data_IF_424969017020
#
_entry.id   IF_424969017020
#
_cell.length_a   1.000
_cell.length_b   1.000
_cell.length_c   1.000
_cell.angle_alpha   90.00
_cell.angle_beta   90.00
_cell.angle_gamma   90.00
#
_symmetry.space_group_name_H-M   'P 1'
#
loop_
_entity.id
_entity.type
_entity.pdbx_description
1 polymer ?
#
# COMPACT_ATOMS: atom_id res chain seq x y z
N UNK A 1 -4.44 10.10 -13.82
CA UNK A 1 -3.09 10.25 -13.14
C UNK A 1 -3.42 9.96 -11.81
N UNK A 2 -1.99 9.46 -10.95
CA UNK A 2 -2.37 8.99 -9.37
C UNK A 2 -1.08 9.20 -9.00
N UNK A 3 -1.15 9.42 -7.27
CA UNK A 3 0.17 9.09 -6.61
C UNK A 3 -0.11 8.61 -5.97
N UNK A 4 0.99 8.04 -5.25
CA UNK A 4 0.61 7.22 -3.27
C UNK A 4 1.44 8.94 -2.70
N UNK A 5 0.57 8.87 -1.60
CA UNK A 5 1.01 9.09 -0.50
C UNK A 5 2.55 8.91 0.16
N UNK A 6 3.44 9.67 0.60
CA UNK A 6 5.05 9.06 0.48
C UNK A 6 5.65 9.29 2.10
N UNK A 7 6.16 8.15 2.77
CA UNK A 7 6.57 8.03 4.27
C UNK A 7 7.96 8.59 4.16
N UNK A 8 8.79 9.43 4.79
CA UNK A 8 9.43 9.56 4.68
C UNK A 8 10.23 9.54 6.45
N UNK A 9 11.16 8.64 6.96
CA UNK A 9 11.56 8.39 8.50
C UNK A 9 12.95 9.24 8.57
N UNK A 10 13.41 10.25 9.58
CA UNK A 10 14.46 10.58 9.61
C UNK A 10 14.93 9.96 10.81
N UNK A 11 16.30 9.26 9.90
CA UNK A 11 16.89 8.04 11.54
C UNK A 11 17.86 8.75 12.19
N UNK A 12 18.54 8.12 13.74
CA UNK A 12 19.49 8.09 14.60
C UNK A 12 20.74 10.10 13.79
N UNK A 13 20.96 9.04 12.89
CA UNK A 13 22.30 9.60 12.29
C UNK A 13 21.69 10.82 11.34
N UNK A 14 20.57 11.20 11.33
CA UNK A 14 20.57 12.34 10.31
C UNK A 14 19.66 12.04 9.10
N UNK A 15 20.11 10.67 8.65
CA UNK A 15 19.55 10.23 7.80
C UNK A 15 18.16 10.87 7.02
N UNK A 16 17.90 10.19 5.79
CA UNK A 16 16.59 9.67 5.22
C UNK A 16 15.84 8.79 4.52
N UNK A 17 15.11 7.90 5.17
CA UNK A 17 14.74 6.80 4.39
C UNK A 17 13.50 7.08 4.05
N UNK A 18 12.71 6.42 2.76
CA UNK A 18 11.46 6.75 2.72
C UNK A 18 10.96 5.33 1.59
N UNK A 19 9.52 5.46 1.83
CA UNK A 19 8.33 4.69 1.04
C UNK A 19 8.86 4.94 -0.55
N UNK A 20 8.50 4.13 -1.51
CA UNK A 20 9.02 4.17 -3.20
C UNK A 20 7.61 5.48 -3.21
N UNK A 21 8.17 6.19 -4.38
CA UNK A 21 7.44 7.52 -4.86
C UNK A 21 6.73 7.01 -6.04
N UNK A 22 5.52 6.69 -6.22
CA UNK A 22 4.79 6.10 -7.07
C UNK A 22 4.11 7.25 -7.65
N UNK A 23 4.10 7.24 -8.96
CA UNK A 23 3.58 8.57 -9.57
C UNK A 23 3.70 8.41 -10.76
N UNK A 24 1.98 8.75 -11.31
CA UNK A 24 1.57 8.04 -12.58
C UNK A 24 0.37 8.99 -13.38
N UNK A 25 0.97 9.51 -14.65
CA UNK A 25 0.45 10.18 -15.47
C UNK A 25 -0.29 9.56 -16.49
N UNK A 26 -1.19 10.53 -17.42
CA UNK A 26 -2.48 9.82 -18.36
C UNK A 26 -1.90 9.80 -19.70
N UNK A 27 -2.19 8.64 -19.62
CA UNK A 27 -1.79 7.17 -21.38
C UNK A 27 -1.57 9.06 -22.59
N UNK A 28 -2.09 9.78 -22.76
CA UNK A 28 -2.31 10.59 -23.86
C UNK A 28 -1.87 11.91 -23.48
N UNK A 29 -0.82 11.89 -22.88
CA UNK A 29 0.19 13.17 -23.07
C UNK A 29 1.64 12.88 -23.81
N UNK A 30 1.37 13.58 -24.84
CA UNK A 30 2.58 13.58 -25.25
C UNK A 30 3.40 14.63 -25.31
N UNK A 31 4.26 14.79 -24.42
CA UNK A 31 5.79 15.49 -24.23
C UNK A 31 7.04 15.07 -24.91
N UNK A 32 8.08 15.72 -25.47
CA UNK A 32 9.77 15.88 -25.60
C UNK A 32 10.16 15.77 -24.51
N UNK A 33 9.68 16.43 -23.49
CA UNK A 33 10.44 16.58 -21.97
C UNK A 33 10.05 15.28 -21.03
N UNK A 34 10.96 14.12 -20.95
CA UNK A 34 10.49 13.28 -19.88
C UNK A 34 10.93 13.36 -18.97
N UNK A 35 11.26 14.24 -18.22
CA UNK A 35 11.48 14.88 -16.42
C UNK A 35 10.30 15.74 -16.09
N UNK A 36 10.10 15.30 -15.09
CA UNK A 36 9.15 15.47 -14.14
C UNK A 36 9.53 16.08 -12.79
N UNK A 37 9.39 17.89 -12.67
CA UNK A 37 9.57 18.56 -11.78
C UNK A 37 9.24 18.15 -10.71
N UNK A 38 9.73 18.05 -9.70
CA UNK A 38 9.46 17.80 -7.79
C UNK A 38 8.70 19.26 -7.60
N UNK A 39 7.93 19.40 -6.88
CA UNK A 39 8.05 20.64 -6.27
C UNK A 39 7.50 20.81 -4.61
N UNK A 40 7.39 20.93 -3.69
CA UNK A 40 7.80 21.00 -2.32
C UNK A 40 7.28 22.79 -1.90
N UNK A 41 6.02 22.47 -1.56
CA UNK A 41 5.14 23.90 -0.72
C UNK A 41 5.44 25.06 -2.17
N UNK A 42 5.18 24.55 -3.02
CA UNK A 42 5.57 25.44 -4.22
C UNK A 42 6.38 25.52 -5.03
N UNK A 43 7.36 25.77 -4.19
CA UNK A 43 8.96 25.88 -4.61
C UNK A 43 9.61 24.16 -5.40
N UNK A 44 9.99 24.59 -6.52
CA UNK A 44 10.70 23.63 -7.12
C UNK A 44 11.91 23.11 -6.62
N UNK A 45 12.24 21.89 -6.73
CA UNK A 45 13.47 21.26 -6.17
C UNK A 45 14.24 21.23 -7.08
N UNK A 46 15.86 20.74 -6.66
CA UNK A 46 16.74 19.93 -7.23
C UNK A 46 16.31 18.60 -8.01
N UNK A 47 15.53 17.64 -7.34
CA UNK A 47 15.51 16.48 -7.80
C UNK A 47 14.08 16.64 -8.53
N UNK A 48 14.54 15.45 -9.67
CA UNK A 48 13.48 15.28 -10.55
C UNK A 48 12.58 13.83 -10.94
N UNK A 49 11.41 13.29 -11.54
CA UNK A 49 11.93 12.01 -11.45
C UNK A 49 11.55 11.96 -13.10
N UNK A 50 11.75 10.81 -13.71
CA UNK A 50 11.71 10.73 -15.29
C UNK A 50 10.31 10.18 -15.59
N UNK A 51 9.89 10.66 -16.75
CA UNK A 51 9.17 9.39 -17.36
C UNK A 51 9.53 8.19 -18.01
N UNK A 52 9.57 6.74 -18.21
CA UNK A 52 9.76 5.46 -19.12
C UNK A 52 9.29 5.81 -20.55
N UNK A 53 9.60 5.77 -21.59
CA UNK A 53 8.90 5.76 -22.62
C UNK A 53 7.29 4.81 -22.41
N UNK A 54 6.64 4.83 -23.55
CA UNK A 54 5.58 3.78 -23.48
C UNK A 54 5.12 3.35 -21.66
N UNK A 55 5.50 4.22 -20.73
CA UNK A 55 4.97 3.84 -19.52
C UNK A 55 4.03 5.07 -18.91
N UNK A 56 3.81 5.39 -18.49
CA UNK A 56 3.19 6.46 -17.30
C UNK A 56 4.09 6.64 -16.21
N UNK A 57 4.85 5.45 -15.94
CA UNK A 57 5.30 5.98 -14.09
C UNK A 57 6.01 6.57 -14.27
N UNK A 58 6.19 7.42 -13.47
CA UNK A 58 7.97 7.96 -13.28
C UNK A 58 9.07 7.22 -12.18
N UNK A 59 10.19 7.26 -12.39
CA UNK A 59 11.35 6.70 -11.70
C UNK A 59 12.12 7.80 -11.42
N UNK A 60 13.08 7.80 -10.43
CA UNK A 60 14.31 8.22 -9.79
C UNK A 60 15.82 8.14 -11.09
N UNK A 61 16.56 8.86 -11.32
CA UNK A 61 17.19 8.61 -11.93
C UNK A 61 18.12 9.34 -13.39
N UNK A 62 19.12 9.81 -14.05
CA UNK A 62 19.07 10.13 -14.87
C UNK A 62 18.74 9.60 -15.90
N UNK A 63 18.09 9.58 -17.50
CA UNK A 63 17.79 9.10 -18.40
C UNK A 63 18.30 7.48 -18.51
N UNK A 64 17.14 6.91 -18.18
CA UNK A 64 17.31 5.70 -17.86
C UNK A 64 17.99 5.37 -18.85
N UNK A 65 19.05 4.73 -19.36
CA UNK A 65 19.64 4.10 -20.69
C UNK A 65 19.19 2.87 -20.74
N UNK A 66 17.82 2.63 -20.51
CA UNK A 66 16.76 1.69 -20.65
C UNK A 66 17.29 0.62 -21.88
N UNK A 67 17.91 0.87 -23.09
CA UNK A 67 18.06 0.18 -23.93
C UNK A 67 19.65 -0.51 -24.20
N UNK A 68 20.74 0.00 -22.76
CA UNK A 68 22.22 -0.64 -22.78
C UNK A 68 21.96 -1.32 -21.37
N UNK A 69 20.75 -1.32 -20.31
CA UNK A 69 20.85 -1.61 -19.70
C UNK A 69 20.25 -3.04 -19.68
N UNK A 70 19.24 -3.35 -20.88
CA UNK A 70 18.60 -4.33 -21.11
C UNK A 70 19.62 -4.79 -22.44
N UNK A 71 20.55 -4.61 -22.90
CA UNK A 71 21.53 -5.40 -23.58
C UNK A 71 22.31 -6.09 -22.89
N UNK A 72 23.09 -5.13 -21.81
CA UNK A 72 23.79 -6.05 -20.80
C UNK A 72 23.59 -7.10 -19.98
N UNK A 73 22.57 -7.39 -19.46
CA UNK A 73 21.51 -7.98 -19.30
C UNK A 73 21.21 -9.20 -20.28
N UNK A 74 20.33 -8.95 -21.07
CA UNK A 74 20.87 -10.09 -22.31
C UNK A 74 22.10 -11.03 -22.40
N UNK A 75 23.04 -10.08 -22.61
CA UNK A 75 23.89 -10.64 -22.69
C UNK A 75 24.58 -11.42 -21.40
N UNK A 76 24.44 -11.01 -20.37
CA UNK A 76 24.83 -11.64 -19.34
C UNK A 76 23.97 -13.17 -18.91
N UNK A 77 22.61 -13.10 -19.49
CA UNK A 77 21.61 -13.90 -19.72
C UNK A 77 22.48 -15.22 -20.64
N UNK A 78 22.94 -14.60 -21.81
CA UNK A 78 23.55 -15.20 -22.68
C UNK A 78 24.64 -16.06 -22.56
N UNK A 79 25.71 -15.30 -21.91
CA UNK A 79 26.88 -15.97 -21.00
C UNK A 79 26.67 -17.10 -20.37
N UNK A 80 25.58 -16.66 -18.62
CA UNK A 80 24.96 -17.70 -18.06
C UNK A 80 24.82 -18.95 -18.61
N UNK A 81 23.74 -18.92 -19.90
CA UNK A 81 23.53 -20.24 -20.16
C UNK A 81 24.03 -20.85 -20.82
N UNK A 82 25.48 -20.66 -21.41
CA UNK A 82 26.57 -21.40 -22.22
C UNK A 82 27.07 -21.85 -21.00
N UNK A 83 27.29 -21.51 -19.61
CA UNK A 83 27.69 -22.46 -19.01
C UNK A 83 27.04 -23.59 -17.74
N UNK A 84 25.69 -23.55 -18.67
CA UNK A 84 25.30 -24.42 -18.03
C UNK A 84 24.47 -25.89 -18.72
N UNK A 85 25.26 -25.89 -19.98
CA UNK A 85 24.95 -26.64 -20.62
C UNK A 85 25.75 -28.19 -20.66
N UNK A 86 26.60 -28.41 -19.35
CA UNK A 86 27.54 -29.82 -19.60
C UNK A 86 26.53 -30.54 -18.59
N UNK A 87 25.73 -30.13 -18.10
CA UNK A 87 25.18 -31.43 -16.62
C UNK A 87 23.64 -31.75 -17.02
N UNK A 88 23.18 -31.57 -18.25
CA UNK A 88 21.57 -31.92 -18.09
C UNK A 88 21.26 -32.84 -18.79
N UNK A 89 21.95 -34.13 -18.58
CA UNK A 89 21.35 -35.75 -19.52
C UNK A 89 20.87 -36.79 -18.46
N UNK A 90 20.81 -36.24 -17.52
CA UNK A 90 20.43 -37.46 -16.21
C UNK A 90 19.02 -37.06 -15.72
N UNK A 91 18.46 -36.05 -15.32
CA UNK A 91 17.16 -35.73 -14.76
C UNK A 91 15.83 -36.48 -15.47
N UNK A 92 15.73 -37.10 -16.74
CA UNK A 92 14.18 -37.72 -17.13
C UNK A 92 13.64 -38.79 -17.02
N UNK A 93 14.29 -39.85 -15.92
CA UNK A 93 13.72 -40.93 -15.52
C UNK A 93 12.98 -41.14 -14.30
N UNK A 94 13.46 -39.98 -13.42
CA UNK A 94 12.93 -39.84 -12.13
C UNK A 94 11.37 -38.72 -11.95
N UNK A 95 11.31 -38.38 -12.43
CA UNK A 95 10.05 -37.22 -13.05
C UNK A 95 8.60 -38.48 -13.41
N UNK A 96 8.87 -39.77 -14.32
CA UNK A 96 7.96 -40.58 -14.49
C UNK A 96 7.05 -41.38 -13.51
N UNK A 97 7.96 -41.25 -12.08
CA UNK A 97 7.67 -42.45 -11.45
C UNK A 97 6.48 -42.00 -9.91
N UNK A 98 6.72 -40.72 -10.13
CA UNK A 98 5.84 -39.63 -8.96
C UNK A 98 4.62 -39.81 -9.45
N UNK A 99 3.86 -39.77 -10.58
CA UNK A 99 2.35 -39.60 -11.12
C UNK A 99 1.58 -41.10 -10.84
N UNK A 100 2.04 -41.81 -10.01
CA UNK A 100 1.72 -43.75 -9.56
C UNK A 100 0.95 -43.80 -8.52
N UNK A 101 1.24 -42.64 -7.29
CA UNK A 101 0.57 -43.00 -5.95
C UNK A 101 -0.34 -41.82 -5.80
N UNK A 102 -1.55 -41.68 -6.16
CA UNK A 102 -2.67 -41.10 -5.36
C UNK A 102 -3.50 -42.33 -4.21
N UNK A 103 -3.23 -41.99 -2.79
CA UNK A 103 -4.35 -42.43 -2.29
C UNK A 103 -5.67 -41.65 -1.75
N UNK A 104 -6.58 -42.26 -2.37
CA UNK A 104 -7.93 -42.03 -1.74
C UNK A 104 -8.21 -41.14 -0.46
N UNK A 105 -8.34 -39.95 -0.04
CA UNK A 105 -8.71 -39.56 1.30
C UNK A 105 -9.87 -39.08 1.32
N UNK A 106 -10.98 -39.57 2.15
CA UNK A 106 -12.48 -39.21 1.54
C UNK A 106 -12.63 -37.46 2.54
N UNK A 107 -13.32 -37.15 1.81
CA UNK A 107 -13.88 -35.79 2.47
C UNK A 107 -14.48 -35.87 4.03
N UNK A 108 -14.59 -35.31 4.83
CA UNK A 108 -15.87 -34.32 5.97
C UNK A 108 -15.42 -33.02 5.51
N UNK A 109 -16.70 -32.74 5.11
CA UNK A 109 -17.29 -31.27 5.31
C UNK A 109 -17.09 -30.67 6.54
N UNK A 110 -16.99 -29.63 6.53
CA UNK A 110 -17.52 -28.45 7.21
C UNK A 110 -17.09 -27.31 6.13
N UNK A 111 -17.81 -26.65 5.87
CA UNK A 111 -17.68 -25.59 5.06
C UNK A 111 -18.82 -24.81 4.34
N UNK A 112 -20.08 -24.71 4.50
CA UNK A 112 -21.17 -23.47 3.88
C UNK A 112 -20.78 -21.79 4.01
N UNK A 113 -20.36 -21.16 3.18
CA UNK A 113 -21.54 -21.29 1.93
C UNK A 113 -20.17 -20.26 1.20
N UNK A 114 -20.22 -20.86 0.14
CA UNK A 114 -19.72 -20.02 -1.40
C UNK A 114 -20.09 -20.93 -2.66
N UNK A 115 -20.86 -20.57 -3.33
CA UNK A 115 -21.59 -20.96 -4.58
C UNK A 115 -20.31 -21.90 -5.48
N UNK A 116 -20.79 -23.22 -5.11
CA UNK A 116 -19.26 -24.47 -5.95
C UNK A 116 -19.33 -23.72 -7.70
N UNK A 117 -20.51 -22.99 -8.24
CA UNK A 117 -20.63 -22.93 -9.94
C UNK A 117 -19.86 -22.12 -10.34
N UNK A 118 -19.52 -21.00 -9.43
CA UNK A 118 -18.38 -19.98 -9.57
C UNK A 118 -16.79 -20.48 -9.52
N UNK A 119 -16.39 -21.23 -9.01
CA UNK A 119 -15.51 -21.94 -9.14
C UNK A 119 -14.51 -22.98 -10.44
N UNK A 120 -16.04 -23.49 -11.04
CA UNK A 120 -15.09 -24.19 -12.11
C UNK A 120 -15.83 -23.71 -13.28
N UNK A 121 -16.00 -22.18 -13.59
CA UNK A 121 -15.85 -21.42 -14.74
C UNK A 121 -14.26 -20.21 -14.54
N UNK A 122 -14.84 -20.24 -13.69
CA UNK A 122 -13.34 -19.10 -13.19
C UNK A 122 -11.95 -19.97 -13.49
N UNK A 123 -11.53 -21.01 -13.20
CA UNK A 123 -10.73 -21.92 -13.31
C UNK A 123 -10.09 -21.97 -15.00
N UNK A 124 -11.18 -22.38 -15.60
CA UNK A 124 -11.60 -22.71 -17.07
C UNK A 124 -11.09 -21.47 -17.79
N UNK A 125 -11.84 -20.41 -17.55
CA UNK A 125 -11.52 -19.20 -18.42
C UNK A 125 -9.97 -18.42 -18.31
N UNK A 126 -9.60 -18.53 -16.96
CA UNK A 126 -8.09 -18.09 -16.77
C UNK A 126 -7.17 -18.59 -17.59
N UNK A 127 -7.55 -20.01 -17.53
CA UNK A 127 -6.27 -21.07 -18.19
C UNK A 127 -6.13 -20.96 -19.57
N UNK A 128 -7.54 -20.64 -20.10
CA UNK A 128 -7.36 -20.44 -21.64
C UNK A 128 -7.01 -18.95 -22.18
N UNK A 129 -6.86 -18.12 -21.31
CA UNK A 129 -6.73 -16.49 -21.64
C UNK A 129 -5.00 -16.56 -21.54
N UNK A 130 -4.66 -16.71 -20.42
CA UNK A 130 -3.05 -16.70 -20.39
C UNK A 130 -2.34 -17.90 -19.62
N UNK A 131 -1.70 -18.78 -20.16
CA UNK A 131 -1.29 -20.00 -19.59
C UNK A 131 0.12 -19.28 -18.61
N UNK A 132 0.24 -19.95 -17.02
CA UNK A 132 0.40 -19.62 -15.75
C UNK A 132 2.07 -19.27 -16.26
N UNK A 133 2.54 -19.77 -17.16
CA UNK A 133 4.22 -19.45 -17.70
C UNK A 133 4.35 -18.13 -17.95
N UNK A 134 4.16 -17.69 -18.71
CA UNK A 134 3.25 -16.36 -18.76
C UNK A 134 2.84 -14.98 -18.66
N UNK A 135 2.63 -15.20 -17.24
CA UNK A 135 2.08 -14.29 -16.35
C UNK A 135 2.78 -14.20 -15.39
N UNK A 136 4.02 -15.30 -14.86
CA UNK A 136 5.18 -15.14 -14.20
C UNK A 136 6.01 -14.40 -14.81
N UNK A 137 6.24 -14.73 -16.39
CA UNK A 137 7.45 -14.39 -17.30
C UNK A 137 7.32 -12.92 -17.30
N UNK A 138 6.16 -12.07 -17.09
CA UNK A 138 5.44 -10.59 -17.05
C UNK A 138 5.95 -9.34 -15.93
N UNK A 139 5.42 -10.94 -14.43
CA UNK A 139 5.78 -10.40 -13.14
C UNK A 139 7.16 -10.17 -13.11
N UNK A 140 7.96 -11.31 -14.00
CA UNK A 140 9.48 -11.51 -13.56
C UNK A 140 9.67 -9.96 -14.69
N UNK A 141 9.79 -9.56 -15.75
CA UNK A 141 9.46 -8.28 -16.39
C UNK A 141 9.79 -6.85 -16.34
N UNK A 142 8.44 -7.04 -15.25
CA UNK A 142 7.99 -5.70 -13.96
C UNK A 142 9.07 -5.94 -13.00
N UNK A 143 9.35 -7.57 -12.65
CA UNK A 143 10.73 -7.35 -11.50
C UNK A 143 12.28 -6.88 -12.28
N UNK A 144 11.91 -6.31 -13.29
CA UNK A 144 13.66 -5.89 -14.13
C UNK A 144 14.16 -5.48 -14.09
N UNK A 145 12.88 -3.65 -13.52
CA UNK A 145 12.98 -2.24 -12.96
C UNK A 145 12.12 -3.13 -11.51
N UNK A 146 13.52 -2.81 -10.50
CA UNK A 146 13.83 -2.98 -8.94
C UNK A 146 12.98 -2.01 -8.27
N UNK A 147 12.13 -1.92 -7.14
CA UNK A 147 11.56 -1.20 -5.86
C UNK A 147 12.60 -0.12 -5.82
N UNK A 148 14.18 -0.43 -6.54
CA UNK A 148 15.13 0.78 -6.12
C UNK A 148 14.92 1.72 -6.73
N UNK A 149 14.20 1.97 -8.15
CA UNK A 149 14.06 3.48 -9.09
C UNK A 149 13.06 3.77 -8.26
N UNK A 150 12.19 3.12 -7.79
CA UNK A 150 11.05 4.12 -7.45
C UNK A 150 11.44 4.77 -5.90
N UNK A 151 12.01 4.38 -5.53
CA UNK A 151 12.65 4.79 -3.67
C UNK A 151 14.11 5.86 -4.27
N UNK A 152 13.81 7.01 -3.35
CA UNK A 152 14.86 8.09 -3.99
C UNK A 152 15.99 7.32 -3.05
N UNK A 153 17.23 8.03 -3.19
CA UNK A 153 18.17 7.84 -2.15
C UNK A 153 18.62 8.98 -1.00
N UNK A 154 18.43 8.55 0.04
CA UNK A 154 19.05 9.99 0.93
C UNK A 154 19.40 11.01 0.44
N UNK A 155 20.50 11.36 -0.45
CA UNK A 155 20.85 12.35 -1.23
C UNK A 155 19.62 13.27 -2.01
N UNK A 156 18.75 12.32 -2.51
CA UNK A 156 17.53 12.53 -3.29
C UNK A 156 16.84 13.44 -2.24
N UNK A 157 16.24 12.65 -1.08
CA UNK A 157 15.54 13.22 0.17
C UNK A 157 16.05 14.27 0.87
N UNK A 158 17.50 14.58 0.96
CA UNK A 158 17.70 15.97 1.89
C UNK A 158 17.59 16.89 0.47
N UNK A 159 17.96 17.02 -0.71
CA UNK A 159 17.64 18.07 -1.72
C UNK A 159 16.19 18.28 -1.79
N UNK A 160 15.16 17.48 -1.66
CA UNK A 160 13.71 18.13 -1.00
C UNK A 160 13.90 19.22 -0.47
N UNK A 161 14.70 18.86 0.70
CA UNK A 161 14.04 20.05 1.57
C UNK A 161 12.86 20.01 2.82
N UNK A 162 12.34 18.62 3.15
CA UNK A 162 11.05 18.84 3.74
C UNK A 162 11.02 19.11 5.19
N UNK A 163 10.42 19.81 5.47
CA UNK A 163 9.77 19.87 7.00
C UNK A 163 9.19 18.83 8.01
N UNK A 164 9.67 18.44 9.00
CA UNK A 164 8.95 17.95 9.67
C UNK A 164 7.29 18.01 10.05
N UNK A 165 6.62 16.27 9.86
CA UNK A 165 4.99 16.54 9.31
C UNK A 165 4.62 16.23 7.81
N UNK A 166 3.96 17.33 7.28
CA UNK A 166 3.11 17.21 6.32
C UNK A 166 3.71 18.35 5.40
N UNK A 167 4.43 17.61 4.30
CA UNK A 167 4.67 18.70 2.78
C UNK A 167 3.75 18.12 1.99
N UNK A 168 2.77 19.24 1.03
CA UNK A 168 2.14 19.09 -0.12
C UNK A 168 3.13 18.90 -1.26
N UNK A 169 3.43 17.89 -2.19
CA UNK A 169 4.49 17.75 -3.18
C UNK A 169 3.34 17.92 -4.50
N UNK A 170 3.83 18.79 -5.52
CA UNK A 170 3.33 18.55 -7.12
C UNK A 170 4.55 18.10 -7.99
N UNK A 171 3.95 17.05 -8.42
CA UNK A 171 4.55 16.44 -10.04
C UNK A 171 4.16 16.80 -10.69
N UNK A 172 5.21 17.77 -11.45
CA UNK A 172 4.44 19.05 -12.72
C UNK A 172 5.06 18.24 -14.23
N UNK A 173 4.65 17.65 -15.10
CA UNK A 173 4.81 17.59 -16.33
C UNK A 173 4.38 18.67 -17.16
N UNK A 174 5.57 19.06 -17.92
CA UNK A 174 5.64 19.70 -18.77
C UNK A 174 5.11 19.30 -20.16
N UNK A 175 4.19 20.05 -21.14
CA UNK A 175 3.40 20.17 -21.95
C UNK A 175 4.22 19.98 -23.39
N UNK A 176 4.11 19.52 -24.51
CA UNK A 176 4.44 19.82 -26.02
C UNK A 176 3.88 21.07 -26.11
N UNK A 177 4.27 22.74 -26.52
CA UNK A 177 3.52 23.83 -27.21
C UNK A 177 3.34 23.54 -28.11
N UNK A 178 3.42 22.18 -29.40
CA UNK A 178 3.17 22.29 -30.55
C UNK A 178 1.23 21.76 -30.58
N UNK A 179 1.04 20.36 -29.30
CA UNK A 179 0.09 19.96 -29.56
C UNK A 179 -1.40 21.14 -28.37
N UNK A 180 -1.00 21.92 -27.99
CA UNK A 180 -2.55 22.68 -27.13
C UNK A 180 -2.28 22.21 -25.64
N UNK A 181 -1.75 20.93 -25.25
CA UNK A 181 -1.49 20.63 -23.81
C UNK A 181 -0.40 21.47 -23.14
N UNK A 182 -0.83 22.27 -22.19
CA UNK A 182 -0.03 23.07 -21.46
C UNK A 182 0.79 22.47 -20.24
N UNK A 183 0.14 21.62 -19.36
CA UNK A 183 0.80 21.33 -18.54
C UNK A 183 0.07 19.77 -17.82
N UNK A 184 0.51 18.95 -17.12
CA UNK A 184 -0.06 18.08 -16.22
C UNK A 184 0.62 18.06 -14.78
N UNK A 185 -0.05 18.42 -14.04
CA UNK A 185 -0.04 18.61 -12.36
C UNK A 185 -0.70 17.42 -11.32
N UNK A 186 0.12 16.91 -10.44
CA UNK A 186 -0.44 15.71 -9.36
C UNK A 186 0.25 16.42 -8.26
N UNK A 187 -1.04 15.91 -7.58
CA UNK A 187 -0.98 16.51 -6.55
C UNK A 187 -0.99 15.54 -5.28
N UNK A 188 0.17 15.46 -3.92
CA UNK A 188 0.58 14.45 -3.28
C UNK A 188 1.06 14.89 -2.26
N UNK A 189 0.82 14.05 -1.15
CA UNK A 189 1.70 14.16 0.11
C UNK A 189 2.83 13.52 0.57
N UNK A 190 3.58 14.40 1.29
CA UNK A 190 5.04 13.84 1.76
C UNK A 190 5.11 13.86 3.34
N UNK A 191 4.94 12.34 4.63
CA UNK A 191 5.20 13.21 5.35
C UNK A 191 6.70 12.71 5.91
N UNK A 192 7.31 13.80 6.65
CA UNK A 192 8.13 13.21 7.27
C UNK A 192 8.37 13.21 8.77
N UNK A 193 8.28 11.89 9.47
CA UNK A 193 8.01 11.73 10.57
C UNK A 193 10.04 11.31 11.34
N UNK A 194 9.65 11.28 12.26
CA UNK A 194 10.95 11.07 13.13
C UNK A 194 10.84 8.91 13.76
N UNK A 195 12.48 8.51 13.27
CA UNK A 195 12.61 7.51 14.13
C UNK A 195 11.73 7.15 15.37
N UNK A 196 11.21 7.71 16.17
CA UNK A 196 10.69 7.80 17.60
C UNK A 196 9.23 8.06 17.31
N UNK A 197 8.71 8.10 16.16
CA UNK A 197 7.68 8.37 16.65
C UNK A 197 6.94 7.06 15.99
N UNK A 198 5.61 7.02 16.86
CA UNK A 198 4.87 5.79 16.44
C UNK A 198 3.18 5.78 16.20
N UNK A 199 3.27 4.77 15.32
CA UNK A 199 1.95 4.87 14.75
C UNK A 199 0.83 3.64 14.71
N UNK A 200 -0.21 4.31 14.60
CA UNK A 200 -1.62 4.04 15.10
C UNK A 200 -2.26 3.57 13.41
N UNK A 201 -2.46 2.29 13.51
CA UNK A 201 -3.05 1.76 11.81
C UNK A 201 -4.62 1.83 12.13
N UNK A 202 -5.29 2.43 11.21
CA UNK A 202 -6.84 2.55 10.84
C UNK A 202 -7.17 2.30 9.63
N UNK A 203 -7.95 0.65 9.34
CA UNK A 203 -8.56 0.74 8.39
C UNK A 203 -9.62 1.21 7.88
N UNK A 204 -9.77 1.77 6.37
CA UNK A 204 -11.03 2.68 6.39
C UNK A 204 -12.09 2.10 5.60
N UNK A 205 -12.30 0.99 4.97
CA UNK A 205 -13.61 0.10 4.25
C UNK A 205 -13.83 -0.76 5.49
N UNK A 206 -15.26 -0.60 5.79
CA UNK A 206 -15.93 -1.18 7.05
C UNK A 206 -15.46 -1.06 8.62
N UNK A 207 -14.29 -0.36 8.91
CA UNK A 207 -14.12 0.22 10.06
C UNK A 207 -14.20 1.61 10.37
N UNK A 208 -13.40 2.35 9.56
CA UNK A 208 -14.27 4.08 9.45
C UNK A 208 -15.67 4.05 9.12
N UNK A 209 -15.85 3.04 7.51
CA UNK A 209 -16.76 3.70 7.33
C UNK A 209 -18.14 1.92 7.89
N UNK A 210 -19.24 1.90 7.85
CA UNK A 210 -20.25 0.80 7.91
C UNK A 210 -20.25 -0.14 6.92
N UNK A 211 -19.69 -0.41 5.95
CA UNK A 211 -19.40 -1.76 4.72
C UNK A 211 -18.61 -1.24 3.94
N UNK A 212 -17.79 -2.75 3.68
CA UNK A 212 -16.96 -2.62 2.64
C UNK A 212 -17.27 -2.38 1.38
N UNK A 213 -18.82 -2.96 0.87
CA UNK A 213 -19.18 -2.69 -0.58
C UNK A 213 -20.10 -1.67 -1.29
N UNK A 214 -20.39 -0.73 -0.85
CA UNK A 214 -20.89 0.72 -1.15
C UNK A 214 -20.19 1.65 -1.46
N UNK A 215 -18.53 1.72 -1.33
CA UNK A 215 -17.75 2.56 -1.23
C UNK A 215 -17.33 3.84 -2.92
N UNK A 216 -18.04 2.91 -3.80
CA UNK A 216 -17.80 3.48 -5.26
C UNK A 216 -18.94 4.39 -6.07
N UNK A 217 -20.06 4.23 -4.80
CA UNK A 217 -21.30 5.39 -5.17
C UNK A 217 -21.12 6.18 -4.66
N UNK A 218 -20.60 6.63 -3.24
CA UNK A 218 -20.57 8.16 -2.83
C UNK A 218 -20.14 9.29 -3.59
N UNK A 219 -20.82 9.71 -4.45
CA UNK A 219 -20.83 11.15 -4.44
C UNK A 219 -21.73 11.87 -4.43
N UNK A 220 -22.12 12.27 -3.60
CA UNK A 220 -23.09 13.75 -2.55
C UNK A 220 -24.09 13.12 -1.64
N UNK A 221 -24.29 13.96 -0.61
CA UNK A 221 -25.21 13.81 0.54
C UNK A 221 -25.52 12.53 1.10
N UNK A 222 -24.89 12.87 2.47
CA UNK A 222 -25.58 11.81 3.60
C UNK A 222 -24.19 10.73 4.06
N UNK A 223 -22.54 11.22 4.00
CA UNK A 223 -21.88 10.27 4.28
C UNK A 223 -21.84 10.03 5.72
N UNK A 224 -22.40 11.04 6.40
CA UNK A 224 -22.59 10.59 7.94
C UNK A 224 -22.93 9.68 8.36
N UNK A 225 -24.15 9.07 8.30
CA UNK A 225 -25.02 7.68 8.34
C UNK A 225 -24.35 6.59 8.07
N UNK A 226 -23.07 6.54 7.17
CA UNK A 226 -22.19 5.25 6.79
C UNK A 226 -20.55 5.33 7.88
N UNK A 227 -20.71 6.28 8.52
CA UNK A 227 -19.40 6.27 9.19
C UNK A 227 -20.15 5.75 10.70
N UNK A 228 -19.03 4.63 11.52
CA UNK A 228 -19.44 4.38 12.56
C UNK A 228 -19.25 5.69 13.97
N UNK A 229 -19.73 5.44 14.52
CA UNK A 229 -20.06 7.24 15.50
C UNK A 229 -18.73 6.94 16.29
N UNK A 230 -18.14 8.00 16.60
CA UNK A 230 -17.28 8.35 17.91
C UNK A 230 -15.79 7.62 17.37
N UNK A 231 -15.56 7.50 15.65
CA UNK A 231 -14.07 7.53 15.47
C UNK A 231 -13.85 8.70 15.22
N UNK A 232 -14.07 9.57 15.01
CA UNK A 232 -13.32 11.12 14.35
C UNK A 232 -12.85 11.42 16.34
N UNK A 233 -13.38 11.16 17.21
CA UNK A 233 -12.83 11.84 18.73
C UNK A 233 -12.12 10.32 18.99
N UNK A 234 -12.06 9.57 18.76
CA UNK A 234 -11.09 8.28 18.92
C UNK A 234 -9.55 9.03 18.64
N UNK A 235 -9.77 8.78 16.92
CA UNK A 235 -8.61 9.17 15.99
C UNK A 235 -7.94 10.32 16.45
N UNK A 236 -8.79 11.40 16.73
CA UNK A 236 -8.49 12.61 17.49
C UNK A 236 -7.71 12.53 18.83
N UNK A 237 -8.03 11.66 19.99
CA UNK A 237 -7.75 11.59 21.13
C UNK A 237 -6.16 10.78 20.57
N UNK A 238 -6.02 9.85 20.15
CA UNK A 238 -5.03 9.32 19.74
C UNK A 238 -3.81 10.34 19.16
N UNK A 239 -3.97 11.16 18.32
CA UNK A 239 -3.24 11.99 17.71
C UNK A 239 -2.81 13.12 18.87
N UNK A 240 -3.83 13.63 19.28
CA UNK A 240 -3.26 14.68 20.83
C UNK A 240 -2.21 13.70 21.87
N UNK A 241 -2.40 12.54 21.75
CA UNK A 241 -1.17 11.41 22.52
C UNK A 241 0.11 11.44 22.05
N UNK A 242 0.27 12.40 20.72
CA UNK A 242 1.40 12.78 20.55
C UNK A 242 1.66 10.90 19.02
N UNK A 243 0.56 9.96 18.80
CA UNK A 243 0.98 8.94 17.75
C UNK A 243 0.55 9.60 16.76
N UNK A 244 1.25 8.73 15.13
CA UNK A 244 0.57 9.36 14.18
C UNK A 244 -0.61 8.51 13.59
N UNK A 245 -1.61 8.68 12.96
CA UNK A 245 -2.46 7.67 12.08
C UNK A 245 -2.20 7.75 10.39
N UNK A 246 -1.93 6.14 10.43
CA UNK A 246 -1.93 5.35 9.05
C UNK A 246 -3.19 5.03 8.83
N UNK A 247 -3.48 5.32 7.62
CA UNK A 247 -4.90 5.03 7.19
C UNK A 247 -4.44 3.47 6.40
N UNK A 248 -5.06 2.68 6.32
CA UNK A 248 -5.51 1.23 5.03
C UNK A 248 -7.00 1.50 4.10
N UNK A 249 -7.12 1.30 3.04
CA UNK A 249 -7.53 0.85 1.56
C UNK A 249 -7.36 -0.16 1.07
N UNK A 250 -8.46 -1.06 0.48
CA UNK A 250 -8.69 -1.91 -0.38
C UNK A 250 -8.66 -1.33 -1.75
N UNK A 251 -9.34 0.68 -1.75
CA UNK A 251 -9.63 1.12 -2.73
C UNK A 251 -7.91 0.99 -4.07
N UNK A 252 -8.21 1.38 -4.87
CA UNK A 252 -6.89 1.64 -5.70
C UNK A 252 -6.51 3.01 -5.59
N UNK A 253 -5.06 3.16 -5.93
CA UNK A 253 -4.23 4.21 -5.94
C UNK A 253 -5.34 5.41 -7.31
N UNK A 254 -6.07 5.53 -8.02
CA UNK A 254 -6.25 6.03 -9.28
C UNK A 254 -7.72 6.67 -8.25
N UNK A 255 -8.04 5.98 -7.07
CA UNK A 255 -9.38 5.98 -6.01
C UNK A 255 -8.65 7.12 -4.98
N UNK A 256 -7.39 7.55 -4.46
CA UNK A 256 -6.22 7.48 -3.73
C UNK A 256 -6.79 8.96 -3.44
N UNK A 257 -7.14 10.21 -4.23
CA UNK A 257 -7.56 11.40 -4.22
C UNK A 257 -8.85 11.27 -3.29
N UNK A 258 -9.59 10.86 -3.94
CA UNK A 258 -11.11 11.01 -3.67
C UNK A 258 -11.39 10.31 -1.63
N UNK A 259 -10.23 9.36 -2.41
CA UNK A 259 -10.12 8.59 -0.50
C UNK A 259 -9.61 9.63 0.48
N UNK A 260 -8.75 10.63 0.18
CA UNK A 260 -8.14 11.64 0.90
C UNK A 260 -9.49 12.66 1.52
N UNK A 261 -10.16 13.05 0.20
CA UNK A 261 -11.45 14.13 0.52
C UNK A 261 -12.29 13.95 0.91
N UNK A 262 -12.59 12.20 1.09
CA UNK A 262 -13.83 11.54 2.36
C UNK A 262 -13.11 11.60 3.04
N UNK A 263 -12.39 10.79 3.60
CA UNK A 263 -11.41 11.38 4.82
C UNK A 263 -11.58 12.68 5.69
N UNK A 264 -11.05 13.70 5.02
CA UNK A 264 -10.87 14.71 5.34
C UNK A 264 -12.06 15.53 5.71
N UNK A 265 -13.22 15.26 4.62
CA UNK A 265 -14.57 15.51 5.02
C UNK A 265 -15.22 14.94 6.15
N UNK A 266 -14.90 14.31 6.81
CA UNK A 266 -15.73 13.61 7.92
C UNK A 266 -15.28 14.74 8.79
N UNK A 267 -16.61 14.73 10.28
CA UNK A 267 -16.60 15.54 10.71
C UNK A 267 -17.70 14.83 11.67
N UNK A 268 -17.41 14.49 13.34
CA UNK A 268 -18.32 14.07 14.47
C UNK A 268 -18.53 15.06 15.38
N UNK A 269 -19.47 15.81 15.53
CA UNK A 269 -19.34 16.31 16.61
C UNK A 269 -18.38 17.76 16.44
N UNK A 270 -17.42 18.32 17.23
CA UNK A 270 -16.52 18.54 17.79
C UNK A 270 -14.66 18.41 16.39
N UNK A 271 -15.02 16.77 16.53
CA UNK A 271 -13.87 16.41 16.06
C UNK A 271 -13.68 16.03 14.33
N UNK A 272 -12.55 16.29 13.96
CA UNK A 272 -12.40 16.21 12.54
C UNK A 272 -11.21 15.00 12.87
N UNK A 273 -11.09 14.20 11.21
CA UNK A 273 -10.18 13.05 11.37
C UNK A 273 -8.92 13.51 11.13
N UNK A 274 -8.16 12.81 11.76
CA UNK A 274 -6.52 13.48 11.78
C UNK A 274 -6.07 13.14 10.86
N UNK A 275 -4.72 14.44 10.04
CA UNK A 275 -4.08 14.07 9.03
C UNK A 275 -3.72 12.89 8.82
N UNK A 276 -2.98 12.14 7.79
CA UNK A 276 -2.59 10.84 7.63
C UNK A 276 -2.32 10.40 6.27
N UNK A 277 -1.11 9.41 6.09
CA UNK A 277 -0.86 8.66 4.94
C UNK A 277 -2.07 7.97 5.00
N UNK A 278 -2.52 7.53 3.51
CA UNK A 278 -3.54 6.93 3.37
C UNK A 278 -2.53 5.57 2.45
N UNK A 279 -2.18 4.37 2.77
CA UNK A 279 -1.61 3.46 1.95
C UNK A 279 -2.75 2.61 1.32
N UNK A 280 -3.22 3.03 -0.12
CA UNK A 280 -3.82 2.19 -0.67
C UNK A 280 -3.52 0.67 -0.95
N UNK A 281 -4.62 0.29 -1.28
CA UNK A 281 -3.92 -1.51 -2.25
C UNK A 281 -3.23 -1.20 -3.38
N UNK A 282 -2.09 -1.39 -3.32
CA UNK A 282 -1.18 -1.85 -4.99
C UNK A 282 -1.53 -2.59 -4.98
N UNK A 283 -2.20 -1.89 -6.41
CA UNK A 283 -2.01 -2.43 -7.65
C UNK A 283 -3.12 -2.12 -8.59
N UNK A 284 -3.50 -1.14 -9.57
CA UNK A 284 -3.48 -1.58 -10.81
C UNK A 284 -2.98 -2.26 -11.75
N UNK A 285 -1.76 -2.55 -11.00
CA UNK A 285 -0.77 -3.22 -11.74
C UNK A 285 -1.02 -4.51 -12.74
N UNK A 286 -1.89 -5.10 -12.88
CA UNK A 286 -2.46 -6.64 -12.70
C UNK A 286 -4.04 -6.56 -13.79
N UNK A 287 -4.35 -7.05 -14.82
CA UNK A 287 -4.97 -7.34 -14.98
C UNK A 287 -6.32 -7.68 -14.15
N UNK A 288 -7.59 -7.77 -14.51
CA UNK A 288 -8.64 -8.38 -13.33
C UNK A 288 -8.33 -9.51 -12.61
N UNK A 289 -7.85 -10.34 -13.75
CA UNK A 289 -7.94 -11.24 -12.53
C UNK A 289 -7.07 -11.87 -11.75
N UNK A 290 -5.88 -10.91 -11.74
CA UNK A 290 -4.50 -10.95 -11.13
C UNK A 290 -4.81 -10.05 -9.85
N UNK A 291 -5.46 -8.92 -10.27
CA UNK A 291 -6.72 -8.24 -8.96
C UNK A 291 -7.24 -8.79 -8.14
N UNK A 292 -8.32 -9.86 -8.84
CA UNK A 292 -9.13 -10.77 -7.83
C UNK A 292 -8.35 -11.66 -7.17
N UNK A 293 -7.30 -12.41 -7.45
CA UNK A 293 -6.02 -12.79 -7.12
C UNK A 293 -5.73 -12.13 -5.69
N UNK A 294 -5.21 -10.75 -5.31
CA UNK A 294 -4.20 -9.94 -4.83
C UNK A 294 -5.48 -9.37 -3.78
N UNK A 295 -6.82 -9.33 -4.35
CA UNK A 295 -7.96 -9.47 -3.32
C UNK A 295 -8.56 -10.51 -2.39
N UNK A 296 -8.16 -11.74 -3.40
CA UNK A 296 -7.77 -13.09 -2.46
C UNK A 296 -7.10 -13.02 -1.13
N UNK A 297 -5.99 -12.64 -1.78
CA UNK A 297 -4.82 -12.61 -0.54
C UNK A 297 -4.14 -11.58 0.02
N UNK A 298 -5.21 -10.62 0.49
CA UNK A 298 -5.23 -9.02 1.34
C UNK A 298 -4.45 -9.08 2.21
N UNK A 299 -4.41 -10.37 2.95
CA UNK A 299 -3.71 -9.73 4.21
C UNK A 299 -2.32 -10.08 3.68
N UNK A 300 -1.49 -10.84 2.95
CA UNK A 300 -0.11 -11.05 2.97
C UNK A 300 0.13 -10.04 2.08
N UNK A 301 -0.51 -9.31 1.24
CA UNK A 301 -0.19 -7.85 0.64
C UNK A 301 -0.01 -6.75 1.78
N UNK A 302 -0.84 -6.68 2.58
CA UNK A 302 -1.45 -5.68 3.56
C UNK A 302 0.02 -5.99 4.83
N UNK A 303 0.63 -7.13 5.27
CA UNK A 303 1.50 -7.25 5.45
C UNK A 303 2.90 -7.09 5.12
N UNK A 304 3.12 -7.19 4.00
CA UNK A 304 4.19 -6.71 3.51
C UNK A 304 4.80 -5.56 3.24
N UNK A 305 3.24 -4.36 2.92
CA UNK A 305 3.24 -2.97 2.46
C UNK A 305 4.24 -2.27 4.21
N UNK A 306 2.94 -2.75 5.18
CA UNK A 306 3.13 -3.00 6.23
C UNK A 306 4.58 -2.95 6.78
N UNK A 307 5.20 -3.80 6.49
CA UNK A 307 6.47 -4.42 6.85
C UNK A 307 7.66 -3.77 6.20
N UNK A 308 7.25 -3.15 4.81
CA UNK A 308 7.87 -1.95 4.03
C UNK A 308 8.09 -0.62 4.68
N UNK A 309 7.19 -0.09 5.33
CA UNK A 309 6.80 0.71 6.31
C UNK A 309 7.81 0.86 7.35
N UNK A 310 7.76 -0.85 8.18
CA UNK A 310 8.76 -0.84 9.24
C UNK A 310 9.87 -0.94 9.09
N UNK A 311 10.15 -1.42 8.11
CA UNK A 311 11.87 -1.24 7.83
C UNK A 311 12.68 0.01 7.35
N UNK A 312 11.80 1.34 7.94
CA UNK A 312 11.96 2.42 7.17
C UNK A 312 12.47 2.80 8.90
N UNK A 313 11.97 2.14 9.95
CA UNK A 313 12.39 2.50 11.28
C UNK A 313 13.76 1.90 11.57
N UNK A 314 14.84 1.92 12.54
CA UNK A 314 15.83 1.42 13.17
C UNK A 314 14.98 -0.18 13.65
N UNK A 315 15.70 -1.36 13.88
CA UNK A 315 15.37 -2.42 14.01
C UNK A 315 14.99 -2.66 15.02
N UNK A 316 15.93 -2.01 16.50
CA UNK A 316 15.25 -2.28 17.89
C UNK A 316 13.71 -1.01 18.07
N UNK A 317 13.05 -0.71 16.99
CA UNK A 317 12.30 0.35 17.05
C UNK A 317 11.08 -0.57 16.55
N UNK A 318 9.80 -0.87 17.34
CA UNK A 318 8.66 -1.17 16.70
C UNK A 318 7.78 -0.01 16.74
N UNK A 319 7.76 0.53 15.33
CA UNK A 319 6.76 1.47 14.68
C UNK A 319 4.91 1.17 15.14
N UNK A 320 4.26 0.38 15.06
CA UNK A 320 3.06 0.37 15.20
C UNK A 320 2.73 0.03 16.36
N UNK A 321 1.69 0.70 17.19
CA UNK A 321 1.77 0.52 18.57
C UNK A 321 -0.58 0.42 18.71
N UNK A 322 -0.80 0.51 17.74
CA UNK A 322 -2.27 0.25 17.68
C UNK A 322 -2.94 -0.18 16.16
N UNK A 323 -3.96 -1.08 16.26
CA UNK A 323 -4.43 -1.42 15.39
C UNK A 323 -6.27 -1.30 15.18
N UNK A 324 -6.72 -0.80 13.80
CA UNK A 324 -8.08 -1.04 14.13
C UNK A 324 -8.56 -1.19 12.56
N UNK A 325 -9.40 -2.01 12.87
CA UNK A 325 -9.71 -3.18 11.69
C UNK A 325 -11.36 -3.51 11.36
N UNK A 326 -11.28 -4.32 10.65
CA UNK A 326 -13.11 -4.54 10.40
C UNK A 326 -13.15 -6.42 10.59
N UNK A 327 -11.88 -7.24 9.62
CA UNK A 327 -11.73 -8.80 9.73
C UNK A 327 -10.98 -9.33 10.55
N UNK A 328 -11.00 -10.49 10.81
CA UNK A 328 -10.01 -11.17 11.26
C UNK A 328 -8.40 -11.13 10.71
N UNK A 329 -8.90 -10.87 9.42
CA UNK A 329 -7.37 -11.26 8.76
C UNK A 329 -6.86 -9.71 9.05
N UNK A 330 -7.15 -8.63 9.38
CA UNK A 330 -6.73 -7.20 9.78
C UNK A 330 -6.08 -7.46 11.49
N UNK A 331 -6.40 -8.58 12.04
CA UNK A 331 -6.13 -8.76 13.52
C UNK A 331 -4.83 -9.46 13.12
N UNK A 332 -4.57 -10.25 12.28
CA UNK A 332 -3.97 -11.65 11.77
C UNK A 332 -2.80 -10.75 11.58
N UNK A 333 -3.04 -9.59 10.53
CA UNK A 333 -2.27 -8.59 9.68
C UNK A 333 -1.19 -7.64 10.83
N UNK A 334 -2.34 -7.23 11.90
CA UNK A 334 -1.72 -6.61 12.62
C UNK A 334 -0.56 -7.24 13.94
N UNK A 335 -0.73 -8.39 14.21
CA UNK A 335 -0.09 -9.24 15.34
C UNK A 335 0.81 -9.62 14.36
N UNK A 336 1.21 -9.38 12.71
CA UNK A 336 2.17 -10.25 12.18
C UNK A 336 2.98 -9.15 11.95
N UNK A 337 3.13 -7.85 12.34
CA UNK A 337 3.69 -7.09 12.07
C UNK A 337 3.96 -6.08 13.68
N UNK A 338 4.25 -7.05 14.40
CA UNK A 338 4.07 -7.12 16.31
C UNK A 338 3.50 -5.86 16.86
N UNK A 339 2.11 -5.78 16.42
CA UNK A 339 1.14 -4.96 17.24
C UNK A 339 0.74 -6.08 18.23
N UNK A 340 0.66 -5.26 19.61
CA UNK A 340 0.50 -6.66 20.93
C UNK A 340 -0.99 -6.54 20.93
N UNK A 341 -1.40 -8.10 20.48
CA UNK A 341 -2.90 -8.41 20.62
C UNK A 341 -3.97 -7.49 21.86
N UNK A 342 -3.73 -6.93 22.58
CA UNK A 342 -4.03 -6.32 23.22
C UNK A 342 -4.52 -4.50 22.60
N UNK A 343 -3.80 -4.19 21.62
CA UNK A 343 -3.78 -2.99 21.39
C UNK A 343 -4.67 -3.45 20.13
N UNK A 344 -5.17 -4.52 19.15
CA UNK A 344 -6.22 -4.34 18.24
C UNK A 344 -7.53 -4.36 18.21
N UNK A 345 -8.18 -3.74 17.71
CA UNK A 345 -9.44 -3.88 17.92
C UNK A 345 -10.02 -3.81 16.46
N UNK A 346 -11.34 -4.37 16.52
CA UNK A 346 -11.97 -5.32 15.27
C UNK A 346 -13.41 -4.95 15.69
N UNK A 347 -13.70 -3.97 14.54
CA UNK A 347 -15.31 -3.57 14.43
C UNK A 347 -16.10 -4.12 13.95
N UNK A 348 -17.33 -4.68 14.49
CA UNK A 348 -18.26 -4.86 13.26
C UNK A 348 -19.43 -3.70 13.01
N UNK A 349 -19.96 -4.50 11.43
CA UNK A 349 -21.36 -3.62 11.16
C UNK A 349 -22.34 -3.36 12.06
N UNK A 350 -22.43 -3.42 13.22
CA UNK A 350 -23.43 -2.80 13.92
C UNK A 350 -22.60 -1.78 14.74
N UNK A 351 -21.54 -1.83 14.91
CA UNK A 351 -20.53 -0.53 15.57
C UNK A 351 -20.31 -1.03 17.05
N UNK A 352 -20.01 -2.28 17.20
CA UNK A 352 -19.26 -3.46 18.40
C UNK A 352 -18.28 -3.51 18.55
N UNK A 353 -17.07 -2.97 18.96
CA UNK A 353 -16.00 -3.51 18.92
C UNK A 353 -14.93 -4.89 19.61
N UNK A 354 -14.92 -5.75 19.25
CA UNK A 354 -13.96 -6.54 19.79
C UNK A 354 -12.68 -6.09 20.10
N UNK A 355 -11.82 -6.13 21.13
CA UNK A 355 -10.78 -6.42 21.52
C UNK A 355 -10.01 -7.35 22.50
N UNK A 356 -8.45 -7.71 22.96
CA UNK A 356 -8.29 -8.58 24.04
C UNK A 356 -8.44 -7.55 24.98
N UNK A 357 -8.24 -7.81 26.28
CA UNK A 357 -7.97 -7.18 27.95
C UNK A 357 -7.28 -8.53 28.29
N UNK A 358 -6.12 -8.29 28.58
CA UNK A 358 -5.26 -9.29 29.35
C UNK A 358 -5.77 -10.77 28.47
N UNK A 359 -5.63 -10.80 27.73
CA UNK A 359 -5.41 -12.04 26.43
C UNK A 359 -7.17 -12.55 26.95
N UNK A 360 -7.82 -12.03 27.27
CA UNK A 360 -9.19 -12.61 26.68
C UNK A 360 -10.33 -11.49 26.31
N UNK A 361 -11.42 -12.31 25.36
CA UNK A 361 -12.20 -11.92 24.57
C UNK A 361 -12.92 -10.52 25.51
N UNK A 362 -12.89 -9.11 25.32
CA UNK A 362 -13.56 -7.91 25.51
C UNK A 362 -14.56 -7.45 24.90
N UNK A 363 -15.63 -7.28 24.60
CA UNK A 363 -16.67 -6.46 23.71
C UNK A 363 -16.65 -4.96 24.47
N UNK A 364 -16.34 -4.01 23.60
CA UNK A 364 -16.74 -2.32 24.17
C UNK A 364 -18.10 -2.40 22.72
N UNK A 365 -18.97 -1.23 23.49
CA UNK A 365 -20.12 -0.79 22.79
C UNK A 365 -20.18 -0.39 21.53
N UNK A 366 -18.89 0.81 21.46
CA UNK A 366 -18.38 1.23 20.50
C UNK A 366 -17.14 2.25 20.51
N UNK A 367 -16.61 2.91 19.58
CA UNK A 367 -15.46 3.37 19.73
C UNK A 367 -15.13 4.53 20.59
N UNK A 368 -16.36 4.92 21.44
CA UNK A 368 -16.17 5.92 22.77
C UNK A 368 -15.78 4.98 23.90
N UNK A 369 -16.14 3.57 23.69
CA UNK A 369 -15.45 3.05 24.91
C UNK A 369 -14.44 2.55 24.96
N UNK A 370 -13.62 2.18 23.22
CA UNK A 370 -12.40 2.19 23.11
C UNK A 370 -11.50 3.28 23.80
N UNK A 371 -11.99 4.42 23.25
CA UNK A 371 -11.32 5.78 23.54
C UNK A 371 -11.12 6.06 24.91
N UNK A 372 -11.97 5.35 26.00
CA UNK A 372 -11.62 5.77 27.55
C UNK A 372 -10.28 4.65 27.84
N UNK A 373 -10.16 3.55 27.05
CA UNK A 373 -9.34 2.23 27.58
C UNK A 373 -8.28 2.54 26.82
N UNK A 374 -8.10 3.33 25.80
CA UNK A 374 -6.61 4.11 25.20
C UNK A 374 -5.69 4.47 26.56
N UNK A 375 -6.02 4.98 27.60
CA UNK A 375 -5.35 5.32 28.96
C UNK A 375 -4.50 3.95 28.88
N UNK A 376 -4.75 2.43 29.01
CA UNK A 376 -3.94 1.60 29.56
C UNK A 376 -2.88 1.13 28.17
N UNK A 377 -3.65 1.86 27.08
CA UNK A 377 -3.07 0.87 26.14
C UNK A 377 -2.04 1.68 25.08
N UNK A 378 -2.32 3.04 25.03
CA UNK A 378 -1.01 4.01 24.59
C UNK A 378 -1.26 4.95 25.28
N UNK A 379 0.06 5.08 26.49
CA UNK A 379 0.09 6.26 27.32
C UNK A 379 0.62 7.70 26.55
N UNK A 380 0.65 8.54 27.18
CA UNK A 380 0.66 10.01 26.32
C UNK A 380 2.17 9.86 25.88
N UNK A 381 2.85 9.94 24.81
CA UNK A 381 4.56 10.46 24.78
C UNK A 381 4.76 11.93 24.96
N UNK A 382 5.46 11.69 25.65
CA UNK A 382 5.77 13.47 26.00
C UNK A 382 6.34 13.85 24.71
N UNK A 383 5.17 15.04 24.73
CA UNK A 383 6.05 15.72 23.17
C UNK A 383 7.15 16.40 23.69
N UNK A 384 8.86 15.87 23.09
CA UNK A 384 9.90 17.17 23.43
C UNK A 384 10.49 17.52 22.68
#
# INVERSE_FOLDING_TARGET
>A
MSCCDVIVVKQPDGSLKSTPFYVEFAYNYSTERKEVIIAIEKKKTKVSLHLKPGHLRCYFGDKINVEKDDEQHMKNKMEGSAAENVSKSETKEEMKELQKREPQLQEKKDAKTADPSKKSYFSRTVSYLFPQDQLLERMENDKVYSLDHLTPTAQHLTQLNLKPGINHVHYILEGNRSRNIKRQVIEGTIFLWNYKDRIALCDIDGTVTKSDTMGLVFTAVGYYKYVHPGICSLLSTIEKRGYHVLYLTARSISQGHKTRQFIESIRQQNYDMPHGPILTSYNNLYHAAVREYILYRSETFKIQALKGIQSLFPEDVVPFVLGLGNKPTDHESYVAIGIKVDNIFIIDPAGQVKGLKSQKDYAYGGYEEVQHALGDVLPELLLN
#
